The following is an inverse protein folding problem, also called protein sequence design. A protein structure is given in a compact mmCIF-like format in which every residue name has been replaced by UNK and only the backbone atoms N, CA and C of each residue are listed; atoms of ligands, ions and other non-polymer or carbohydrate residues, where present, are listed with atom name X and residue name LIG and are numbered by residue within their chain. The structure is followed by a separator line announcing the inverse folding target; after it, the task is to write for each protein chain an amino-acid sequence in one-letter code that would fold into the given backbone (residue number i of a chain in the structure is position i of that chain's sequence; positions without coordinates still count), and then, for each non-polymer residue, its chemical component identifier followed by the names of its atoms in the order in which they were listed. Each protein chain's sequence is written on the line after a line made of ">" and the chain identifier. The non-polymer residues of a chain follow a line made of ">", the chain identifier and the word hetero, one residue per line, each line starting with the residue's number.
data_IF_543818260708
#
_entry.id   IF_543818260708
#
_cell.length_a   1.000
_cell.length_b   1.000
_cell.length_c   1.000
_cell.angle_alpha   90.00
_cell.angle_beta   90.00
_cell.angle_gamma   90.00
#
_symmetry.space_group_name_H-M   'P 1'
#
loop_
_entity.id
_entity.type
_entity.pdbx_description
1 polymer ?
#
# COMPACT_ATOMS: atom_id res chain seq x y z
N UNK A 1 18.88 12.94 -7.81
CA UNK A 1 18.09 12.49 -7.07
C UNK A 1 17.11 13.14 -6.11
N UNK A 2 15.65 14.07 -6.15
CA UNK A 2 15.53 14.77 -5.96
C UNK A 2 14.45 13.74 -4.45
N UNK A 3 14.02 13.85 -3.04
CA UNK A 3 13.80 13.54 -1.91
C UNK A 3 12.05 13.71 -2.19
N UNK A 4 11.25 12.91 -1.99
CA UNK A 4 9.66 12.79 -1.90
C UNK A 4 9.94 13.78 -0.35
N UNK A 5 8.64 14.13 0.24
CA UNK A 5 8.55 14.71 0.98
C UNK A 5 7.69 13.93 2.14
N UNK A 6 8.33 13.47 2.99
CA UNK A 6 7.61 12.65 4.38
C UNK A 6 6.76 13.38 5.40
N UNK A 7 6.05 12.97 6.01
CA UNK A 7 5.13 13.42 6.91
C UNK A 7 5.64 12.70 8.30
N UNK A 8 5.53 13.10 9.92
CA UNK A 8 5.03 12.00 11.14
C UNK A 8 4.69 13.09 11.75
N UNK A 9 4.10 11.70 12.37
CA UNK A 9 3.27 12.51 13.59
C UNK A 9 3.07 11.40 14.50
N UNK A 10 3.60 11.83 16.05
CA UNK A 10 4.23 10.62 16.85
C UNK A 10 3.13 11.21 17.88
N UNK A 11 2.92 10.08 18.62
CA UNK A 11 3.21 9.73 20.36
C UNK A 11 1.34 9.59 20.90
N UNK A 12 0.95 7.90 20.90
CA UNK A 12 0.22 7.83 21.93
C UNK A 12 -0.07 6.20 21.95
N UNK A 13 1.04 5.59 22.76
CA UNK A 13 0.93 3.96 23.21
C UNK A 13 2.47 3.53 24.26
N UNK A 14 1.53 3.27 25.30
CA UNK A 14 2.39 1.89 26.53
C UNK A 14 4.12 1.67 26.21
N UNK A 15 5.19 1.16 26.79
CA UNK A 15 6.15 0.78 26.65
C UNK A 15 6.28 -0.32 26.61
N UNK A 16 6.73 -1.24 25.16
CA UNK A 16 6.55 -2.37 25.08
C UNK A 16 6.07 -2.91 23.89
N UNK A 17 4.33 -2.23 23.40
CA UNK A 17 3.65 -2.11 22.55
C UNK A 17 3.80 -1.23 21.10
N UNK A 18 4.98 0.17 21.61
CA UNK A 18 5.68 0.67 20.55
C UNK A 18 6.83 -0.12 19.63
N UNK A 19 6.28 -0.56 18.10
CA UNK A 19 7.00 -0.95 17.39
C UNK A 19 6.55 0.19 16.27
N UNK A 20 6.91 1.06 16.32
CA UNK A 20 7.07 2.08 15.13
C UNK A 20 7.14 1.56 13.95
N UNK A 21 6.18 0.68 13.43
CA UNK A 21 6.52 0.06 12.49
C UNK A 21 5.84 0.94 10.93
N UNK A 22 6.61 1.87 10.56
CA UNK A 22 6.12 2.80 10.27
C UNK A 22 6.68 2.59 8.60
N UNK A 23 6.31 1.59 7.63
CA UNK A 23 6.33 1.72 6.55
C UNK A 23 6.46 1.96 5.67
N UNK A 24 7.65 2.51 5.08
CA UNK A 24 7.81 3.32 3.77
C UNK A 24 7.37 3.06 2.72
N UNK A 25 6.24 3.37 1.70
CA UNK A 25 6.45 2.93 0.40
C UNK A 25 6.53 3.76 -0.38
N UNK A 26 7.75 3.07 -1.39
CA UNK A 26 8.50 3.52 -2.78
C UNK A 26 7.74 2.71 -3.82
N UNK A 27 7.31 4.19 -4.81
CA UNK A 27 6.63 3.52 -5.96
C UNK A 27 7.85 3.22 -6.89
N UNK A 28 8.22 2.00 -7.28
CA UNK A 28 8.94 1.69 -8.30
C UNK A 28 8.95 2.22 -9.62
N UNK A 29 9.95 2.66 -9.80
CA UNK A 29 10.31 3.80 -11.56
C UNK A 29 11.31 2.64 -12.34
N UNK A 30 10.46 2.39 -13.10
CA UNK A 30 11.69 1.80 -14.45
C UNK A 30 12.88 2.22 -14.67
N UNK A 31 13.86 2.13 -15.59
CA UNK A 31 15.41 2.35 -15.80
C UNK A 31 15.07 3.85 -16.77
N UNK A 32 13.88 3.70 -17.76
CA UNK A 32 13.57 4.58 -18.38
C UNK A 32 12.15 5.93 -17.84
N UNK A 33 12.09 5.74 -16.40
CA UNK A 33 11.63 6.63 -15.82
C UNK A 33 9.73 6.66 -16.19
N UNK A 34 9.60 5.41 -15.86
CA UNK A 34 7.93 4.97 -15.62
C UNK A 34 7.49 4.43 -14.48
N UNK A 35 6.88 5.05 -13.93
CA UNK A 35 5.67 4.15 -12.99
C UNK A 35 4.61 3.55 -12.97
N UNK A 36 4.68 2.64 -13.12
CA UNK A 36 3.38 1.41 -13.85
C UNK A 36 2.09 1.23 -12.90
N UNK A 37 2.79 1.66 -11.66
CA UNK A 37 1.50 1.48 -10.68
C UNK A 37 0.92 3.09 -10.52
N UNK A 38 1.67 3.92 -10.99
CA UNK A 38 0.78 5.56 -11.34
C UNK A 38 0.12 4.90 -12.51
N UNK A 39 0.57 4.78 -13.56
CA UNK A 39 -0.17 4.17 -15.07
C UNK A 39 -1.36 3.28 -14.83
N UNK A 40 -1.44 2.50 -14.21
CA UNK A 40 -2.40 1.73 -13.86
C UNK A 40 -2.82 2.29 -13.11
N UNK A 41 -3.22 2.67 -11.84
CA UNK A 41 -3.96 3.16 -11.12
C UNK A 41 -4.80 4.78 -11.47
N UNK A 42 -3.99 5.31 -12.52
CA UNK A 42 -4.75 6.25 -13.16
C UNK A 42 -5.87 5.91 -14.26
N UNK A 43 -5.59 4.62 -14.49
CA UNK A 43 -6.41 3.74 -15.69
C UNK A 43 -7.68 3.75 -14.89
N UNK A 44 -7.90 3.20 -13.56
CA UNK A 44 -9.28 2.79 -12.91
C UNK A 44 -10.38 3.76 -13.03
N UNK A 45 -11.43 4.01 -13.57
CA UNK A 45 -12.28 4.75 -13.55
C UNK A 45 -13.08 4.67 -12.30
N UNK A 46 -13.53 3.44 -11.90
CA UNK A 46 -14.32 3.29 -10.66
C UNK A 46 -13.58 3.60 -9.21
N UNK A 47 -14.37 4.76 -9.29
CA UNK A 47 -13.36 5.65 -7.85
C UNK A 47 -13.67 4.85 -6.18
N UNK A 48 -14.67 4.00 -6.05
CA UNK A 48 -14.50 3.16 -4.99
C UNK A 48 -13.17 2.27 -5.19
N UNK A 49 -12.85 1.44 -6.49
CA UNK A 49 -12.13 0.84 -6.55
C UNK A 49 -10.57 1.42 -6.34
N UNK A 50 -10.26 2.89 -6.60
CA UNK A 50 -9.15 3.32 -6.13
C UNK A 50 -8.63 3.35 -4.58
N UNK A 51 -10.50 4.26 -4.26
CA UNK A 51 -10.38 4.18 -2.85
C UNK A 51 -9.85 2.96 -1.88
N UNK A 52 -10.28 1.54 -2.52
CA UNK A 52 -9.91 0.61 -1.45
C UNK A 52 -8.84 0.06 -1.84
N UNK A 53 -7.77 0.47 -2.75
CA UNK A 53 -6.29 0.10 -2.82
C UNK A 53 -5.55 1.51 -2.01
N UNK A 54 -5.89 3.00 -2.16
CA UNK A 54 -5.47 3.42 -1.10
C UNK A 54 -5.35 3.01 0.25
N UNK A 55 -6.88 3.02 0.88
CA UNK A 55 -6.82 2.43 2.12
C UNK A 55 -6.65 1.11 2.27
N UNK A 56 -5.90 0.18 1.43
CA UNK A 56 -4.99 -0.73 1.46
C UNK A 56 -3.54 -0.37 1.90
N UNK A 57 -2.76 0.66 0.76
CA UNK A 57 -1.64 1.19 1.61
C UNK A 57 -1.57 1.95 2.37
N UNK A 58 -2.44 2.70 2.47
CA UNK A 58 -2.31 3.22 4.27
C UNK A 58 -2.29 2.63 5.26
N UNK A 59 -3.12 1.71 5.43
CA UNK A 59 -2.90 0.05 6.35
C UNK A 59 -1.54 -0.73 6.19
N UNK A 60 -1.20 -0.42 5.37
CA UNK A 60 0.43 -1.37 5.31
C UNK A 60 1.47 -0.45 6.08
N UNK A 61 1.24 1.01 5.29
CA UNK A 61 2.41 2.35 6.18
C UNK A 61 2.29 1.67 7.58
N UNK A 62 0.98 1.19 8.32
CA UNK A 62 1.18 1.12 10.02
C UNK A 62 1.26 -0.34 10.15
N UNK A 63 1.75 -0.76 9.08
CA UNK A 63 2.31 -2.67 9.61
C UNK A 63 0.88 -3.38 9.55
N UNK A 64 0.30 -2.98 8.79
CA UNK A 64 -1.04 -3.86 8.69
C UNK A 64 -1.42 -4.38 7.40
N UNK A 65 -0.46 -5.46 6.85
CA UNK A 65 -0.65 -6.32 5.94
C UNK A 65 -1.93 -6.68 5.25
N UNK A 66 -2.27 -7.55 6.21
CA UNK A 66 -3.78 -8.25 5.91
C UNK A 66 -3.29 -9.58 5.25
N UNK A 67 -4.31 -9.74 4.45
CA UNK A 67 -4.32 -11.09 2.95
C UNK A 67 -2.91 -10.32 2.21
N UNK A 68 -2.17 -10.95 2.62
CA UNK A 68 -0.77 -11.11 1.60
C UNK A 68 -0.22 -12.06 1.62
N UNK A 69 0.10 -12.78 0.24
CA UNK A 69 0.31 -13.86 0.09
C UNK A 69 1.91 -14.39 -0.74
N UNK A 70 3.38 -14.20 0.09
CA UNK A 70 4.20 -14.70 0.25
C UNK A 70 4.39 -15.48 -1.77
N UNK A 71 5.20 -14.70 -2.55
CA UNK A 71 5.94 -15.39 -3.65
C UNK A 71 7.26 -15.97 -3.47
N UNK A 72 7.89 -15.51 -4.56
CA UNK A 72 9.57 -15.61 -4.50
C UNK A 72 10.38 -14.54 -4.03
N UNK A 73 11.12 -15.20 -4.31
CA UNK A 73 12.37 -13.69 -4.22
C UNK A 73 11.91 -12.61 -3.17
N UNK A 74 11.47 -12.63 -2.02
CA UNK A 74 11.14 -11.72 -1.14
C UNK A 74 10.03 -10.95 -1.41
N UNK A 75 9.15 -11.37 -2.51
CA UNK A 75 8.12 -10.35 -3.06
C UNK A 75 6.77 -11.09 -3.21
N UNK A 76 6.02 -9.89 -2.35
CA UNK A 76 4.87 -10.40 -1.86
C UNK A 76 3.58 -9.56 -2.38
N UNK A 77 2.55 -10.17 -2.73
CA UNK A 77 1.21 -9.56 -3.65
C UNK A 77 0.70 -9.35 -2.46
N UNK A 78 -0.18 -8.37 -2.25
CA UNK A 78 -0.82 -7.54 -1.50
C UNK A 78 -2.24 -7.75 -1.99
N UNK A 79 -3.22 -8.39 -1.38
CA UNK A 79 -4.55 -9.04 -1.92
C UNK A 79 -5.75 -8.32 -1.77
N UNK A 80 -6.66 -7.58 -2.78
CA UNK A 80 -7.88 -6.89 -2.47
C UNK A 80 -9.10 -7.07 -2.95
N UNK A 81 -10.16 -7.83 -2.37
CA UNK A 81 -11.27 -8.87 -2.80
C UNK A 81 -12.12 -7.36 -3.30
N UNK A 82 -12.57 -7.63 -4.91
CA UNK A 82 -13.43 -7.19 -5.68
C UNK A 82 -14.37 -7.95 -6.49
N UNK A 83 -15.23 -7.22 -5.62
CA UNK A 83 -16.88 -7.70 -6.48
C UNK A 83 -17.91 -7.78 -5.11
N UNK A 84 -19.03 -7.78 -5.64
CA UNK A 84 -20.49 -8.02 -4.57
C UNK A 84 -19.91 -9.53 -3.99
N UNK A 85 -19.77 -9.66 -2.97
CA UNK A 85 -20.01 -10.98 -2.03
C UNK A 85 -21.24 -11.65 -2.01
N UNK A 86 -22.10 -11.83 -3.30
CA UNK A 86 -23.81 -12.29 -3.14
C UNK A 86 -23.95 -12.82 -4.73
N UNK A 87 -23.74 -14.02 -4.65
CA UNK A 87 -24.40 -15.08 -5.23
C UNK A 87 -25.74 -14.98 -5.50
N UNK A 88 -26.32 -14.81 -6.59
CA UNK A 88 -27.83 -14.77 -6.67
C UNK A 88 -27.63 -15.30 -8.05
#
# INVERSE_FOLDING_TARGET
>A
MRKGRSFKLTKKYPVGYNKDMEIEIEIYETRTGKCPFDSWFESIREIHTRAKILSRLDRLKLGNFGDCKSLSDGICELRIHYGPGLGR
#
